data_IF_199261442194
#
_entry.id   IF_199261442194
#
_cell.length_a   1.000
_cell.length_b   1.000
_cell.length_c   1.000
_cell.angle_alpha   90.00
_cell.angle_beta   90.00
_cell.angle_gamma   90.00
#
_symmetry.space_group_name_H-M   'P 1'
#
loop_
_entity.id
_entity.type
_entity.pdbx_description
1 polymer ?
#
# COMPACT_ATOMS: atom_id res chain seq x y z
N UNK A 1 -31.95 1.36 -1.48
CA UNK A 1 -30.24 1.80 -1.64
C UNK A 1 -30.34 1.97 -3.18
N UNK A 2 -29.76 2.91 -3.94
CA UNK A 2 -28.58 2.41 -5.12
C UNK A 2 -27.87 1.42 -5.02
N UNK A 3 -27.21 1.13 -6.40
CA UNK A 3 -26.21 0.40 -6.33
C UNK A 3 -24.42 1.17 -6.18
N UNK A 4 -24.53 2.47 -6.64
CA UNK A 4 -24.03 3.08 -5.89
C UNK A 4 -23.64 3.71 -4.50
N UNK A 5 -24.52 3.69 -4.00
CA UNK A 5 -24.84 3.79 -2.36
C UNK A 5 -23.85 2.48 -1.89
N UNK A 6 -24.95 1.18 -2.32
CA UNK A 6 -24.30 -0.10 -1.75
C UNK A 6 -22.64 -0.46 -2.08
N UNK A 7 -22.47 -0.15 -3.03
CA UNK A 7 -21.06 -0.48 -3.21
C UNK A 7 -19.92 0.82 -2.45
N UNK A 8 -20.44 2.07 -2.28
CA UNK A 8 -19.94 3.21 -1.10
C UNK A 8 -20.12 2.29 0.26
N UNK A 9 -21.08 1.72 0.96
CA UNK A 9 -21.15 1.37 1.81
C UNK A 9 -20.10 0.11 2.25
N UNK A 10 -20.19 -0.63 1.08
CA UNK A 10 -19.15 -2.13 0.74
C UNK A 10 -17.89 -1.71 1.29
N UNK A 11 -17.63 -0.64 0.14
CA UNK A 11 -16.50 0.30 0.57
C UNK A 11 -15.28 0.60 1.83
N UNK A 12 -16.68 1.28 2.54
CA UNK A 12 -16.66 1.56 3.85
C UNK A 12 -16.81 0.64 4.83
N UNK A 13 -16.73 -0.13 4.48
CA UNK A 13 -16.59 -1.00 5.48
C UNK A 13 -14.98 -2.00 5.64
N UNK A 14 -14.71 -1.64 4.15
CA UNK A 14 -13.71 -2.42 3.26
C UNK A 14 -12.26 -1.54 4.18
N UNK A 15 -12.32 -0.07 4.34
CA UNK A 15 -11.67 0.62 4.98
C UNK A 15 -11.48 0.61 6.47
N UNK A 16 -12.94 0.52 6.72
CA UNK A 16 -12.69 0.25 8.41
C UNK A 16 -12.19 -0.93 9.33
N UNK A 17 -12.51 -2.17 7.92
CA UNK A 17 -12.17 -3.45 8.57
C UNK A 17 -11.14 -4.02 8.48
N UNK A 18 -10.42 -3.43 7.01
CA UNK A 18 -9.30 -4.22 6.61
C UNK A 18 -8.03 -3.21 6.74
N UNK A 19 -8.25 -1.70 5.99
CA UNK A 19 -7.39 -0.94 6.69
C UNK A 19 -7.09 -0.06 7.50
N UNK A 20 -8.34 0.19 8.96
CA UNK A 20 -8.39 0.63 9.72
C UNK A 20 -7.42 0.46 10.59
N UNK A 21 -7.59 0.66 12.21
CA UNK A 21 -7.01 0.54 12.88
C UNK A 21 -7.09 -1.06 13.92
N UNK A 22 -8.34 -1.66 13.88
CA UNK A 22 -8.29 -2.71 13.94
C UNK A 22 -9.10 -3.77 12.80
N UNK A 23 -7.80 -4.44 12.71
CA UNK A 23 -8.31 -5.81 11.53
C UNK A 23 -9.04 -7.27 11.85
N UNK A 24 -9.97 -6.78 10.86
CA UNK A 24 -10.62 -7.96 10.91
C UNK A 24 -10.59 -8.60 9.24
N UNK A 25 -9.74 -9.84 9.58
CA UNK A 25 -9.55 -10.50 8.48
C UNK A 25 -10.87 -11.18 7.63
N UNK A 26 -11.33 -11.86 8.30
CA UNK A 26 -13.04 -12.62 8.15
C UNK A 26 -13.72 -11.46 7.30
N UNK A 27 -12.78 -10.06 7.15
CA UNK A 27 -13.70 -9.10 6.19
C UNK A 27 -13.23 -9.25 4.78
N UNK A 28 -12.00 -10.02 4.14
CA UNK A 28 -12.10 -10.10 3.22
C UNK A 28 -12.71 -11.42 2.73
N UNK A 29 -12.69 -12.62 3.24
CA UNK A 29 -13.82 -13.80 3.02
C UNK A 29 -15.99 -13.02 2.76
N UNK A 30 -16.21 -11.87 3.70
CA UNK A 30 -16.96 -11.22 3.55
C UNK A 30 -17.53 -10.64 2.23
N UNK A 31 -16.16 -9.54 2.13
CA UNK A 31 -16.65 -8.50 1.32
C UNK A 31 -15.79 -8.74 -0.39
N UNK A 32 -15.07 -10.09 0.13
CA UNK A 32 -14.26 -9.43 -1.42
C UNK A 32 -14.76 -11.11 -2.39
N UNK A 33 -14.02 -10.99 -3.40
CA UNK A 33 -14.18 -12.52 -4.19
C UNK A 33 -13.17 -13.20 -3.79
N UNK A 34 -13.70 -14.82 -4.67
CA UNK A 34 -11.95 -15.64 -4.31
C UNK A 34 -11.01 -15.23 -4.70
N UNK A 35 -10.99 -14.53 -6.06
CA UNK A 35 -9.79 -14.65 -6.27
C UNK A 35 -9.44 -13.11 -6.56
N UNK A 36 -9.88 -12.25 -5.43
CA UNK A 36 -9.92 -10.60 -5.80
C UNK A 36 -8.17 -10.35 -5.94
N UNK A 37 -7.79 -9.57 -7.22
CA UNK A 37 -6.44 -8.38 -7.50
C UNK A 37 -6.73 -7.66 -6.22
N UNK A 38 -5.20 -7.26 -5.54
CA UNK A 38 -5.00 -6.21 -4.29
C UNK A 38 -3.58 -5.81 -5.22
N UNK A 39 -3.34 -4.59 -5.42
CA UNK A 39 -1.94 -4.53 -5.76
C UNK A 39 -2.39 -2.37 -5.26
N UNK A 40 -0.36 -2.41 -4.71
CA UNK A 40 -0.48 -0.94 -4.37
C UNK A 40 0.96 -0.92 -4.92
N UNK A 41 1.67 0.38 -5.25
CA UNK A 41 3.17 0.55 -5.93
C UNK A 41 4.13 0.14 -4.92
N UNK A 42 3.86 0.27 -3.91
CA UNK A 42 5.07 -0.20 -2.91
C UNK A 42 5.46 -1.74 -2.46
N UNK A 43 4.35 -2.61 -2.81
CA UNK A 43 4.09 -3.90 -3.17
C UNK A 43 3.95 -4.86 -4.08
N UNK A 44 4.34 -6.13 -4.10
CA UNK A 44 3.75 -7.18 -4.93
C UNK A 44 2.37 -7.56 -5.07
N UNK A 45 2.06 -7.65 -6.43
CA UNK A 45 0.54 -8.11 -6.19
C UNK A 45 -0.13 -9.60 -5.55
N UNK A 46 -1.17 -9.27 -4.72
CA UNK A 46 -1.86 -10.52 -4.03
C UNK A 46 -2.57 -10.60 -4.61
N UNK A 47 -2.74 -11.64 -4.63
CA UNK A 47 -4.20 -12.75 -5.16
C UNK A 47 -4.62 -13.64 -4.65
N UNK A 48 -6.03 -13.51 -4.50
CA UNK A 48 -6.79 -14.34 -3.74
C UNK A 48 -6.78 -13.83 -2.08
N UNK A 49 -7.70 -14.42 -1.54
CA UNK A 49 -8.06 -14.21 -0.29
C UNK A 49 -7.35 -14.34 0.58
N UNK A 50 -6.63 -15.53 0.81
CA UNK A 50 -5.45 -16.15 1.68
C UNK A 50 -4.41 -15.63 1.08
N UNK A 51 -3.82 -14.79 -0.04
CA UNK A 51 -2.48 -14.15 -0.06
C UNK A 51 -2.73 -13.07 0.52
N UNK A 52 -4.02 -12.11 0.08
CA UNK A 52 -4.00 -10.93 1.03
C UNK A 52 -4.48 -11.05 2.45
N UNK A 53 -4.79 -11.94 3.10
CA UNK A 53 -4.90 -12.71 4.68
C UNK A 53 -3.50 -12.40 4.90
N UNK A 54 -2.51 -13.32 4.06
CA UNK A 54 -1.36 -13.39 4.97
C UNK A 54 -0.21 -11.87 4.80
N UNK A 55 -0.73 -11.08 3.80
CA UNK A 55 -0.44 -9.86 3.18
C UNK A 55 -0.33 -8.84 5.14
N UNK A 56 -1.98 -9.32 4.66
CA UNK A 56 -2.25 -7.87 5.80
C UNK A 56 -1.49 -8.82 7.19
N UNK A 57 -1.69 -9.59 7.76
CA UNK A 57 -0.89 -10.21 8.75
C UNK A 57 0.61 -10.34 8.96
N UNK A 58 1.28 -9.90 7.98
CA UNK A 58 2.93 -9.78 8.22
C UNK A 58 2.86 -8.18 8.24
N UNK A 59 2.18 -7.67 7.51
CA UNK A 59 2.40 -6.31 7.50
C UNK A 59 2.11 -5.44 8.71
N UNK A 60 1.17 -5.69 9.61
CA UNK A 60 0.46 -5.36 10.75
C UNK A 60 1.29 -6.47 12.06
N UNK A 61 2.07 -7.80 11.64
CA UNK A 61 2.89 -7.91 12.85
C UNK A 61 4.20 -6.71 12.43
N UNK A 62 4.48 -6.55 11.10
CA UNK A 62 5.67 -5.43 11.39
C UNK A 62 5.44 -3.79 11.96
N UNK A 63 3.93 -3.64 11.72
CA UNK A 63 3.57 -2.48 11.83
C UNK A 63 2.28 -2.51 12.98
N UNK A 64 2.34 -3.03 13.99
CA UNK A 64 1.26 -3.27 14.59
C UNK A 64 -0.07 -1.76 14.83
N UNK A 65 0.53 -0.54 15.15
CA UNK A 65 -0.26 0.19 14.80
C UNK A 65 -0.60 1.44 13.89
N UNK A 66 -0.49 0.36 12.55
CA UNK A 66 -0.85 0.35 10.94
C UNK A 66 -2.19 0.97 10.96
N UNK A 67 -2.37 1.92 10.40
CA UNK A 67 -3.90 2.91 10.21
C UNK A 67 -4.13 3.68 8.91
N UNK A 68 -5.02 3.13 8.51
CA UNK A 68 -5.07 4.17 7.08
C UNK A 68 -6.65 4.51 7.17
N UNK A 69 -6.86 5.83 6.75
CA UNK A 69 -8.38 6.35 6.79
C UNK A 69 -8.95 6.95 5.20
N UNK A 70 -10.09 7.32 5.14
CA UNK A 70 -9.93 8.32 4.15
C UNK A 70 -10.00 9.67 4.07
N UNK A 71 -10.22 10.33 3.41
CA UNK A 71 -10.01 11.73 4.07
C UNK A 71 -10.83 12.14 2.73
N UNK A 72 -11.43 12.45 2.20
CA UNK A 72 -12.58 12.54 1.11
C UNK A 72 -13.47 11.85 1.03
N UNK A 73 -14.95 12.22 1.06
CA UNK A 73 -16.10 11.08 0.02
C UNK A 73 -15.91 10.32 -0.79
N UNK A 74 -16.34 9.29 -0.69
CA UNK A 74 -16.16 8.14 -1.50
C UNK A 74 -16.86 8.24 -3.31
N UNK A 75 -16.21 8.61 -4.23
CA UNK A 75 -16.97 8.50 -5.64
C UNK A 75 -17.27 7.24 -6.11
N UNK A 76 -18.78 7.01 -6.87
CA UNK A 76 -18.30 5.73 -7.09
C UNK A 76 -19.54 6.18 -8.48
N UNK A 77 -18.79 5.49 -9.82
CA UNK A 77 -19.95 5.45 -10.54
C UNK A 77 -19.81 3.93 -11.14
N UNK A 78 -21.16 3.45 -11.55
CA UNK A 78 -21.23 1.93 -12.08
C UNK A 78 -20.65 1.12 -10.53
N UNK A 79 -19.69 0.18 -11.61
CA UNK A 79 -19.11 -0.79 -10.64
C UNK A 79 -17.61 -0.47 -9.87
N UNK A 80 -17.14 0.99 -10.09
CA UNK A 80 -16.08 1.55 -9.81
C UNK A 80 -16.42 2.16 -8.49
N UNK A 81 -15.76 2.05 -7.10
CA UNK A 81 -15.40 3.32 -6.26
C UNK A 81 -14.02 3.60 -5.93
N UNK A 82 -14.11 4.91 -5.61
CA UNK A 82 -12.70 5.84 -5.54
C UNK A 82 -12.59 6.47 -4.18
N UNK A 83 -10.87 5.95 -3.46
CA UNK A 83 -11.33 6.57 -2.39
C UNK A 83 -9.75 7.04 -2.20
N UNK A 84 -9.64 8.29 -1.98
CA UNK A 84 -8.73 9.05 -1.29
C UNK A 84 -8.31 8.85 -0.31
N UNK A 85 -6.98 8.60 0.40
CA UNK A 85 -7.10 8.09 1.99
C UNK A 85 -5.35 8.33 1.84
N UNK A 86 -5.09 8.34 3.31
CA UNK A 86 -3.76 8.62 4.42
C UNK A 86 -3.71 7.91 5.10
N UNK A 87 -2.37 7.57 5.82
CA UNK A 87 -2.66 6.54 6.87
C UNK A 87 -1.39 6.35 6.85
N UNK A 88 -0.41 5.37 7.98
CA UNK A 88 0.80 4.82 8.00
C UNK A 88 1.02 4.28 9.70
N UNK A 89 2.00 3.81 10.03
CA UNK A 89 2.27 3.57 11.41
C UNK A 89 3.91 3.16 11.56
N UNK A 90 4.30 2.68 13.05
CA UNK A 90 5.79 2.64 13.63
C UNK A 90 6.21 1.28 13.28
N UNK A 91 7.39 0.84 12.44
CA UNK A 91 8.16 -0.14 12.58
C UNK A 91 8.56 -0.55 13.71
N UNK A 92 7.62 -1.45 14.83
CA UNK A 92 8.45 -2.24 15.63
C UNK A 92 7.96 -3.48 15.95
N UNK A 93 7.90 -4.07 15.32
CA UNK A 93 7.51 -5.42 14.79
C UNK A 93 8.84 -6.60 14.50
N UNK A 94 8.66 -7.67 13.78
CA UNK A 94 9.69 -8.17 12.96
C UNK A 94 10.12 -7.88 11.57
N UNK A 95 11.36 -7.89 11.21
CA UNK A 95 11.77 -7.63 9.53
C UNK A 95 10.98 -7.64 8.82
N UNK A 96 10.77 -6.57 8.19
CA UNK A 96 9.51 -6.88 7.11
C UNK A 96 10.35 -6.37 5.96
N UNK A 97 10.17 -7.26 4.48
CA UNK A 97 10.84 -7.31 3.21
C UNK A 97 9.86 -7.10 2.24
N UNK A 98 9.04 -6.98 2.26
CA UNK A 98 7.53 -7.18 1.49
C UNK A 98 7.40 -5.79 0.53
N UNK A 99 8.14 -4.88 0.76
CA UNK A 99 8.50 -3.35 -0.03
C UNK A 99 9.59 -3.43 -1.26
N UNK A 100 8.88 -3.44 -2.35
CA UNK A 100 9.57 -3.34 -3.78
C UNK A 100 11.33 -3.10 -3.78
N UNK A 101 11.25 -1.78 -3.05
CA UNK A 101 12.52 -0.64 -2.73
C UNK A 101 13.12 -1.56 -1.57
N UNK A 102 13.10 -2.85 -1.05
CA UNK A 102 14.25 -3.22 0.04
C UNK A 102 13.28 -3.85 1.62
N UNK A 103 14.29 -3.97 2.74
CA UNK A 103 13.69 -4.75 3.59
C UNK A 103 14.18 -3.18 4.87
N UNK A 104 13.34 -3.61 6.05
CA UNK A 104 13.60 -3.00 6.78
C UNK A 104 13.81 -4.03 7.76
N UNK A 105 14.92 -3.85 9.15
CA UNK A 105 15.27 -4.97 10.15
C UNK A 105 14.30 -4.78 10.91
N UNK A 106 14.51 -5.50 12.05
CA UNK A 106 13.34 -5.74 12.99
C UNK A 106 13.60 -4.44 13.84
N UNK A 107 12.37 -4.19 14.41
CA UNK A 107 12.02 -3.28 14.92
C UNK A 107 13.07 -1.68 14.89
N UNK A 108 12.55 -1.23 13.38
CA UNK A 108 13.74 -0.13 13.18
C UNK A 108 12.90 1.00 13.99
N UNK A 109 12.30 1.04 14.50
CA UNK A 109 11.61 2.42 15.27
C UNK A 109 11.06 3.35 13.64
N UNK A 110 10.73 3.21 12.76
CA UNK A 110 10.72 3.84 11.85
C UNK A 110 9.20 4.18 11.52
N UNK A 111 8.74 5.34 11.06
CA UNK A 111 7.56 6.27 11.24
C UNK A 111 7.16 6.25 9.60
N UNK A 112 6.20 5.37 9.27
CA UNK A 112 5.80 5.94 7.89
C UNK A 112 4.76 6.33 7.80
N UNK A 113 4.35 7.62 6.44
CA UNK A 113 2.97 8.43 6.51
C UNK A 113 2.82 8.63 5.18
N UNK A 114 1.75 8.39 4.68
CA UNK A 114 1.42 8.69 3.33
C UNK A 114 0.38 8.64 2.71
N UNK A 115 -0.05 9.00 1.38
CA UNK A 115 -1.16 9.07 0.86
C UNK A 115 -1.32 8.78 -0.28
N UNK A 116 -2.48 8.45 -0.27
CA UNK A 116 -3.39 7.74 -1.87
C UNK A 116 -4.51 7.61 -2.68
N UNK A 117 -4.45 7.08 -3.35
CA UNK A 117 -5.82 7.17 -3.99
C UNK A 117 -6.16 5.79 -4.84
N UNK A 118 -7.15 4.86 -4.40
CA UNK A 118 -7.36 3.55 -4.64
C UNK A 118 -8.94 3.68 -5.46
N UNK A 119 -8.69 3.02 -6.83
CA UNK A 119 -9.95 2.38 -7.30
C UNK A 119 -10.41 1.28 -7.05
N UNK A 120 -11.59 0.69 -6.70
CA UNK A 120 -12.09 -0.69 -6.28
C UNK A 120 -12.96 -0.96 -7.90
N UNK A 121 -13.24 -2.22 -8.20
CA UNK A 121 -14.30 -2.63 -8.81
C UNK A 121 -14.83 -3.43 -8.27
N UNK A 122 -16.15 -3.58 -8.01
CA UNK A 122 -17.12 -4.44 -7.46
C UNK A 122 -17.67 -5.37 -8.49
N UNK A 123 -17.43 -6.32 -8.40
CA UNK A 123 -18.91 -7.69 -9.16
C UNK A 123 -19.30 -8.48 -8.36
N UNK A 124 -20.78 -8.40 -8.70
CA UNK A 124 -21.53 -9.54 -7.53
C UNK A 124 -21.93 -9.13 -6.30
N UNK A 125 -21.72 -7.28 -5.85
CA UNK A 125 -21.87 -7.10 -4.74
C UNK A 125 -20.56 -7.44 -3.62
N UNK A 126 -19.34 -7.62 -4.37
CA UNK A 126 -17.75 -8.20 -4.07
C UNK A 126 -16.95 -7.41 -4.28
N UNK A 127 -16.04 -7.08 -3.89
CA UNK A 127 -14.49 -6.45 -4.29
C UNK A 127 -13.77 -7.30 -4.94
N UNK A 128 -13.55 -6.95 -6.06
CA UNK A 128 -12.96 -7.94 -7.30
C UNK A 128 -11.87 -7.55 -7.43
N UNK A 129 -11.01 -6.31 -7.54
CA UNK A 129 -10.10 -5.42 -7.51
C UNK A 129 -9.88 -4.30 -6.46
N UNK A 130 -8.91 -4.19 -5.91
CA UNK A 130 -8.32 -3.28 -5.26
C UNK A 130 -6.60 -2.69 -6.02
N UNK A 131 -7.36 -1.33 -6.64
CA UNK A 131 -5.85 -1.11 -6.97
C UNK A 131 -5.18 0.58 -6.65
N UNK A 132 -4.39 0.96 -5.67
CA UNK A 132 -3.80 1.75 -5.47
C UNK A 132 -2.44 2.55 -6.01
N UNK A 133 -2.82 4.05 -6.47
CA UNK A 133 -1.94 4.46 -6.38
C UNK A 133 -1.33 5.31 -5.52
N UNK A 134 -0.01 4.86 -4.07
CA UNK A 134 0.35 5.96 -3.28
C UNK A 134 1.66 6.70 -3.65
N UNK A 135 1.48 7.31 -2.83
CA UNK A 135 2.64 8.35 -2.68
C UNK A 135 4.02 7.76 -2.01
N UNK A 136 4.41 6.91 -2.95
CA UNK A 136 5.69 5.97 -2.03
C UNK A 136 7.34 6.54 -1.83
N UNK A 137 7.15 7.99 -2.95
CA UNK A 137 8.25 8.80 -2.79
C UNK A 137 8.36 9.33 -1.30
N UNK A 138 6.77 9.46 -1.05
CA UNK A 138 6.97 10.58 0.18
C UNK A 138 7.89 9.06 1.41
N UNK A 139 7.05 8.09 1.17
CA UNK A 139 7.40 7.21 2.60
C UNK A 139 8.67 6.34 2.27
N UNK A 140 9.52 6.66 1.14
CA UNK A 140 10.70 6.39 0.75
C UNK A 140 12.02 7.19 1.52
N UNK A 141 11.35 8.71 1.22
CA UNK A 141 12.09 9.69 1.75
C UNK A 141 12.20 10.25 2.81
N UNK A 142 11.27 9.44 3.74
CA UNK A 142 11.70 10.17 4.97
C UNK A 142 13.14 9.23 5.41
N UNK A 143 13.38 9.79 6.87
CA UNK A 143 15.02 9.48 6.91
C UNK A 143 15.93 7.85 6.63
N UNK A 144 14.75 7.37 6.72
CA UNK A 144 15.06 5.53 6.24
C UNK A 144 15.53 5.27 5.21
N UNK A 145 14.89 5.58 4.33
CA UNK A 145 14.79 4.95 3.01
C UNK A 145 16.49 6.18 2.57
N UNK A 146 16.17 7.30 2.78
CA UNK A 146 17.75 7.88 2.00
C UNK A 146 18.67 7.46 2.07
N UNK A 147 18.94 6.71 3.65
CA UNK A 147 20.35 6.40 3.38
C UNK A 147 20.87 5.23 2.13
N UNK A 148 19.77 4.49 1.91
CA UNK A 148 19.88 3.37 1.30
C UNK A 148 20.17 3.68 0.03
N UNK A 149 19.29 4.89 -0.69
CA UNK A 149 19.57 5.28 -1.67
C UNK A 149 20.90 5.60 -2.47
N UNK A 150 21.75 6.48 -0.88
CA UNK A 150 22.83 7.17 -1.20
C UNK A 150 24.04 6.02 -1.08
N UNK A 151 23.97 5.02 -0.37
CA UNK A 151 24.60 4.16 -0.25
C UNK A 151 24.60 3.39 -1.25
N UNK A 152 24.05 3.11 -2.68
CA UNK A 152 24.02 2.35 -3.39
C UNK A 152 24.25 3.48 -4.88
N UNK A 153 24.40 4.85 -4.73
CA UNK A 153 25.07 5.51 -5.70
C UNK A 153 26.59 5.77 -5.32
N UNK A 154 26.99 4.16 -6.05
CA UNK A 154 28.54 4.60 -6.06
C UNK A 154 29.37 5.43 -7.25
N UNK A 155 30.41 6.13 -6.26
CA UNK A 155 30.85 7.67 -7.39
C UNK A 155 31.08 6.76 -8.76
N UNK A 156 30.08 7.40 -9.35
CA UNK A 156 30.61 6.74 -10.66
C UNK A 156 32.10 7.66 -10.78
N UNK A 157 33.03 6.24 -11.38
CA UNK A 157 34.25 7.08 -11.17
C UNK A 157 34.75 7.49 -12.54
N UNK A 158 35.84 8.29 -11.85
CA UNK A 158 35.94 9.86 -13.04
C UNK A 158 37.01 9.02 -14.32
N UNK A 159 35.52 8.38 -14.81
CA UNK A 159 36.22 8.05 -16.05
C UNK A 159 35.97 8.68 -17.83
N UNK A 160 35.14 9.24 -17.14
CA UNK A 160 34.51 10.55 -18.07
C UNK A 160 35.73 11.93 -18.52
N UNK A 161 36.64 11.84 -18.02
CA UNK A 161 37.26 12.87 -18.36
C UNK A 161 38.69 13.05 -19.62
N UNK A 162 38.28 11.74 -20.67
CA UNK A 162 39.28 11.81 -21.85
C UNK A 162 38.03 11.60 -22.73
N UNK A 163 37.39 12.65 -22.82
CA UNK A 163 36.76 13.50 -24.50
C UNK A 163 36.36 14.77 -24.39
N UNK A 164 37.52 15.80 -24.21
CA UNK A 164 37.79 16.67 -24.92
C UNK A 164 39.10 17.33 -25.24
N UNK A 165 39.34 16.55 -26.40
CA UNK A 165 40.72 17.50 -27.17
C UNK A 165 40.40 16.50 -28.87
N UNK A 166 39.92 16.84 -29.21
CA UNK A 166 39.96 16.82 -31.02
C UNK A 166 38.78 17.23 -31.72
N UNK A 167 38.99 18.43 -32.36
CA UNK A 167 38.45 19.23 -33.65
C UNK A 167 37.56 20.35 -33.08
#
# INVERSE_FOLDING_TARGET
MSKVEQNKVLLGRWFTEFWGPKVNLSAVDELAVPDMLLQYSLHEPRHGREDIKAFMTEFRAAFPDLNFWGTVDLIAEGDYVVGRWEGGGTHTGPAFGDFLMGSLPANSGRKMHFTGVTVLRINDEKIAEEIGLDDGVTALTQPAFSKKLRENRRPMSQTAAIFKMAF
#
